data_IF_114395686875
#
_entry.id   IF_114395686875
#
_cell.length_a   1.000
_cell.length_b   1.000
_cell.length_c   1.000
_cell.angle_alpha   90.00
_cell.angle_beta   90.00
_cell.angle_gamma   90.00
#
_symmetry.space_group_name_H-M   'P 1'
#
loop_
_entity.id
_entity.type
_entity.pdbx_description
1 polymer ?
#
# COMPACT_ATOMS: atom_id res chain seq x y z
N UNK A 1 -15.04 -17.55 2.06
CA UNK A 1 -14.46 -16.31 2.71
C UNK A 1 -14.97 -14.93 1.67
N UNK A 2 -16.62 -13.94 1.72
CA UNK A 2 -16.44 -13.32 1.18
C UNK A 2 -15.15 -11.93 1.59
N UNK A 3 -15.04 -11.32 0.56
CA UNK A 3 -14.13 -10.54 0.78
C UNK A 3 -14.27 -9.55 1.46
N UNK A 4 -15.45 -8.96 1.94
CA UNK A 4 -15.97 -7.58 2.78
C UNK A 4 -15.91 -8.50 4.30
N UNK A 5 -15.76 -9.91 4.27
CA UNK A 5 -15.60 -10.62 5.57
C UNK A 5 -14.35 -10.79 6.64
N UNK A 6 -13.04 -10.40 5.09
CA UNK A 6 -12.08 -9.99 5.88
C UNK A 6 -11.65 -8.81 6.77
N UNK A 7 -11.30 -9.12 8.01
CA UNK A 7 -10.57 -7.54 8.99
C UNK A 7 -9.69 -8.02 9.76
N UNK A 8 -9.02 -7.17 10.30
CA UNK A 8 -7.99 -7.09 10.87
C UNK A 8 -6.92 -6.02 10.12
N UNK A 9 -5.80 -5.93 10.78
CA UNK A 9 -4.49 -5.40 10.37
C UNK A 9 -3.59 -6.21 9.66
N UNK A 10 -2.97 -6.25 8.34
CA UNK A 10 -1.93 -6.62 7.10
C UNK A 10 -0.62 -5.87 7.34
N UNK A 11 0.41 -6.52 8.48
CA UNK A 11 1.45 -5.60 8.00
C UNK A 11 2.34 -5.76 7.12
N UNK A 12 3.13 -5.07 6.27
CA UNK A 12 4.27 -5.19 5.54
C UNK A 12 4.90 -4.46 5.48
N UNK A 13 6.60 -5.29 5.68
CA UNK A 13 7.96 -4.56 5.57
C UNK A 13 8.43 -4.95 4.26
N UNK A 14 8.80 -4.03 3.65
CA UNK A 14 9.76 -4.30 2.66
C UNK A 14 10.89 -3.79 2.97
N UNK A 15 12.16 -4.77 2.76
CA UNK A 15 13.51 -4.31 2.57
C UNK A 15 13.99 -3.66 1.92
N UNK A 16 13.30 -2.75 0.86
CA UNK A 16 14.23 -2.24 -0.60
C UNK A 16 13.91 -0.41 0.10
N UNK A 17 15.38 -0.10 0.69
CA UNK A 17 15.34 1.26 1.48
C UNK A 17 14.56 2.42 0.21
N UNK A 18 14.78 2.35 -1.05
CA UNK A 18 14.14 3.05 -1.73
C UNK A 18 12.82 3.67 -1.63
N UNK A 19 11.69 2.80 -0.72
CA UNK A 19 10.52 2.79 -0.51
C UNK A 19 9.68 2.19 -1.54
N UNK A 20 8.21 2.44 -1.39
CA UNK A 20 7.30 1.62 -1.94
C UNK A 20 7.58 2.31 -3.54
N UNK A 21 7.55 1.05 -4.69
CA UNK A 21 7.59 1.59 -6.23
C UNK A 21 6.57 2.43 -6.57
N UNK A 22 6.87 2.93 -7.36
CA UNK A 22 5.77 3.91 -8.21
C UNK A 22 4.83 2.88 -8.71
N UNK A 23 5.21 1.59 -9.85
CA UNK A 23 4.12 0.66 -10.02
C UNK A 23 3.42 0.09 -9.01
N UNK A 24 3.85 -0.37 -7.94
CA UNK A 24 3.41 -0.58 -6.50
C UNK A 24 2.03 0.06 -5.85
N UNK A 25 2.13 1.50 -5.76
CA UNK A 25 1.54 2.60 -5.27
C UNK A 25 0.87 2.92 -6.03
N UNK A 26 0.82 2.81 -7.03
CA UNK A 26 -0.11 3.19 -8.06
C UNK A 26 -1.61 3.57 -8.05
N UNK A 27 -2.48 4.40 -8.24
CA UNK A 27 -3.84 4.60 -7.73
C UNK A 27 -4.14 5.27 -6.53
N UNK A 28 -2.84 5.23 -5.66
CA UNK A 28 -2.89 5.31 -4.03
C UNK A 28 -3.23 6.86 -3.90
N UNK A 29 -2.27 7.64 -4.63
CA UNK A 29 -1.98 9.03 -4.50
C UNK A 29 -3.50 10.32 -6.00
N UNK A 30 -3.15 9.01 -6.76
CA UNK A 30 -4.16 9.59 -7.90
C UNK A 30 -5.12 8.57 -8.20
N UNK A 31 -6.55 9.03 -8.29
CA UNK A 31 -7.12 8.20 -9.16
C UNK A 31 -6.52 7.52 -9.84
N UNK A 32 -7.17 5.56 -10.19
CA UNK A 32 -6.33 4.97 -11.45
C UNK A 32 -7.26 4.02 -11.64
N UNK A 33 -7.26 3.49 -12.85
CA UNK A 33 -8.14 2.55 -13.17
C UNK A 33 -7.54 1.09 -12.26
N UNK A 34 -8.75 0.45 -11.98
CA UNK A 34 -8.49 -0.69 -10.72
C UNK A 34 -7.52 -1.99 -11.51
N UNK A 35 -7.74 -2.19 -12.95
CA UNK A 35 -7.05 -3.43 -13.46
C UNK A 35 -6.01 -2.71 -13.99
N UNK A 36 -5.34 -1.60 -13.74
CA UNK A 36 -4.23 -0.86 -14.50
C UNK A 36 -3.69 -0.30 -13.32
N UNK A 37 -3.93 -0.51 -11.88
CA UNK A 37 -3.44 0.26 -10.48
C UNK A 37 -2.40 -0.78 -9.54
N UNK A 38 -1.87 -0.21 -9.03
CA UNK A 38 -0.59 -1.17 -8.35
C UNK A 38 -0.91 -1.86 -6.98
N UNK A 39 -0.64 -2.78 -6.84
CA UNK A 39 -0.92 -4.34 -6.11
C UNK A 39 -1.65 -3.10 -4.53
N UNK A 40 -1.29 -2.49 -3.93
CA UNK A 40 -1.39 -1.95 -2.47
C UNK A 40 -3.18 -1.33 -2.72
N UNK A 41 -3.27 -0.62 -3.86
CA UNK A 41 -4.48 -0.22 -4.01
C UNK A 41 -6.00 -1.20 -4.75
N UNK A 42 -5.29 -2.15 -5.23
CA UNK A 42 -6.08 -3.07 -5.31
C UNK A 42 -6.61 -3.94 -4.64
N UNK A 43 -5.28 -4.51 -3.75
CA UNK A 43 -5.44 -5.38 -2.66
C UNK A 43 -6.48 -4.80 -1.72
N UNK A 44 -6.36 -3.43 -1.19
CA UNK A 44 -7.27 -2.56 0.01
C UNK A 44 -8.61 -2.47 -0.87
N UNK A 45 -9.00 -2.06 -2.24
CA UNK A 45 -10.15 -1.46 -3.05
C UNK A 45 -10.78 -4.13 -2.89
N UNK A 46 -10.33 -4.91 -3.00
CA UNK A 46 -10.38 -6.13 -2.54
C UNK A 46 -11.01 -6.53 -1.50
N UNK A 47 -10.41 -5.96 -0.30
CA UNK A 47 -10.64 -6.30 1.51
C UNK A 47 -10.72 -4.52 1.85
N UNK A 48 -12.21 -4.31 1.76
CA UNK A 48 -12.32 -2.63 2.24
C UNK A 48 -12.24 -2.74 3.50
N UNK A 49 -12.33 -3.75 4.31
CA UNK A 49 -12.74 -4.00 5.69
C UNK A 49 -11.27 -4.50 6.27
N UNK A 50 -10.30 -4.31 5.70
CA UNK A 50 -8.88 -4.54 5.96
C UNK A 50 -7.59 -3.53 6.20
N UNK A 51 -7.63 -3.25 6.70
CA UNK A 51 -6.54 -2.16 7.44
C UNK A 51 -5.10 -2.69 7.33
N UNK A 52 -4.33 -1.87 5.65
CA UNK A 52 -3.15 -2.45 5.64
C UNK A 52 -2.08 -1.61 5.83
N UNK A 53 -1.02 -1.65 6.86
CA UNK A 53 0.23 -1.12 7.41
C UNK A 53 1.49 -1.11 6.38
N UNK A 54 1.83 -0.41 5.73
CA UNK A 54 3.34 -0.72 5.08
C UNK A 54 4.30 0.53 5.76
N UNK A 55 4.92 -0.58 5.78
CA UNK A 55 6.42 0.11 6.18
C UNK A 55 7.53 -0.25 5.00
N UNK A 56 9.14 0.72 4.83
CA UNK A 56 9.98 0.37 4.32
C UNK A 56 11.22 0.13 5.30
N UNK A 57 12.12 -0.61 4.80
CA UNK A 57 13.34 -0.44 5.24
C UNK A 57 14.24 1.03 5.60
N UNK A 58 14.75 1.66 6.76
CA UNK A 58 15.44 2.95 6.57
C UNK A 58 16.71 2.82 6.58
N UNK A 59 17.66 3.18 5.23
CA UNK A 59 19.09 3.25 4.85
C UNK A 59 19.57 4.51 4.48
N UNK A 60 19.70 5.76 5.68
CA UNK A 60 20.54 6.93 5.28
C UNK A 60 21.59 6.86 4.34
N UNK A 61 22.03 6.29 3.90
CA UNK A 61 22.75 5.99 2.81
C UNK A 61 22.06 5.87 1.54
N UNK A 62 21.01 5.99 1.17
CA UNK A 62 19.87 5.56 0.14
C UNK A 62 19.04 6.87 0.07
N UNK A 63 19.33 7.32 -1.16
CA UNK A 63 17.87 8.29 -1.55
C UNK A 63 16.41 7.56 -2.25
N UNK A 64 15.36 7.82 -1.49
CA UNK A 64 14.12 7.49 -1.63
C UNK A 64 13.56 8.12 -2.36
N UNK A 65 13.31 7.65 -3.12
CA UNK A 65 12.24 7.42 -4.39
C UNK A 65 10.81 7.28 -4.08
N UNK A 66 10.13 6.62 -3.18
CA UNK A 66 8.79 6.19 -3.31
C UNK A 66 7.67 6.42 -1.85
N UNK A 67 7.19 6.11 -1.35
CA UNK A 67 6.31 6.04 -0.25
C UNK A 67 7.48 5.27 1.05
N UNK A 68 7.77 5.74 1.73
CA UNK A 68 8.25 5.20 2.52
C UNK A 68 7.18 3.99 4.11
N UNK A 69 6.19 4.93 4.24
CA UNK A 69 5.42 4.40 5.45
C UNK A 69 3.76 4.85 4.73
N UNK A 70 3.00 4.24 4.74
CA UNK A 70 1.44 4.31 5.00
C UNK A 70 0.59 3.43 5.39
N UNK A 71 -0.67 4.00 5.79
CA UNK A 71 -1.37 3.22 6.53
C UNK A 71 -3.03 3.18 5.35
N UNK A 72 -3.42 1.67 5.01
CA UNK A 72 -4.45 2.01 3.86
C UNK A 72 -5.48 1.23 4.39
N UNK A 73 -7.18 1.98 3.75
CA UNK A 73 -8.24 1.18 3.93
C UNK A 73 -9.29 1.80 2.56
N UNK A 74 -9.92 0.36 2.07
CA UNK A 74 -10.86 0.77 1.07
C UNK A 74 -10.32 1.70 0.09
N UNK A 75 -8.96 1.46 -0.53
CA UNK A 75 -8.06 2.24 -1.48
C UNK A 75 -7.44 3.78 -0.99
N UNK A 76 -7.49 3.76 -0.28
CA UNK A 76 -7.44 5.39 0.50
C UNK A 76 -6.50 5.43 1.57
N UNK A 77 -5.36 6.10 1.22
CA UNK A 77 -4.49 6.17 2.81
C UNK A 77 -5.06 7.14 3.50
N UNK A 78 -4.70 6.62 5.16
CA UNK A 78 -5.32 6.93 6.20
C UNK A 78 -4.64 7.82 6.93
N UNK A 79 -3.28 7.18 7.10
CA UNK A 79 -1.94 7.62 7.96
C UNK A 79 -0.84 7.60 6.81
#
# INVERSE_FOLDING_TARGET
MEPTEVTGTLRIHQSNPRGVCNKCSKGLLKPYPIEKSGIFYQVSKKYPNLTIEVTSEIDGSVKTNGLLSFVLKDGKIIE
#
